data_IF_048398345733
#
_entry.id   IF_048398345733
#
_cell.length_a   1.000
_cell.length_b   1.000
_cell.length_c   1.000
_cell.angle_alpha   90.00
_cell.angle_beta   90.00
_cell.angle_gamma   90.00
#
_symmetry.space_group_name_H-M   'P 1'
#
loop_
_entity.id
_entity.type
_entity.pdbx_description
1 polymer ?
#
# COMPACT_ATOMS: atom_id res chain seq x y z
N UNK A 1 -10.28 11.28 5.43
CA UNK A 1 -9.38 12.09 4.76
C UNK A 1 -7.99 11.62 4.50
N UNK A 2 -7.29 11.19 3.71
CA UNK A 2 -5.89 10.32 3.56
C UNK A 2 -5.08 11.82 4.37
N UNK A 3 -4.31 11.42 5.19
CA UNK A 3 -2.74 11.64 5.22
C UNK A 3 -2.09 12.15 3.99
N UNK A 4 -1.63 13.85 4.51
CA UNK A 4 -0.97 14.73 3.31
C UNK A 4 0.04 15.08 3.65
N UNK A 5 1.26 14.41 3.27
CA UNK A 5 2.57 14.97 3.59
C UNK A 5 3.01 15.73 2.74
N UNK A 6 3.05 17.29 2.81
CA UNK A 6 3.52 18.11 1.99
C UNK A 6 5.14 18.10 1.59
N UNK A 7 5.37 17.93 0.18
CA UNK A 7 6.97 18.20 0.35
C UNK A 7 7.60 19.66 0.19
N UNK A 8 8.70 19.72 0.74
CA UNK A 8 9.10 20.95 1.19
C UNK A 8 9.90 22.33 -0.14
N UNK A 9 9.19 21.62 -1.33
CA UNK A 9 9.50 22.31 -2.10
C UNK A 9 10.90 22.30 -2.88
N UNK A 10 11.95 22.19 -1.93
CA UNK A 10 13.71 22.42 -2.70
C UNK A 10 13.68 20.30 -2.96
N UNK A 11 14.49 19.84 -1.43
CA UNK A 11 15.21 18.73 -1.99
C UNK A 11 14.09 17.09 -1.59
N UNK A 12 12.89 17.35 -1.21
CA UNK A 12 11.94 16.59 -0.71
C UNK A 12 10.35 16.93 -1.43
N UNK A 13 10.68 17.13 -3.13
CA UNK A 13 9.92 17.48 -4.08
C UNK A 13 8.21 16.69 -3.74
N UNK A 14 8.42 15.52 -3.39
CA UNK A 14 7.40 14.37 -3.58
C UNK A 14 6.21 14.42 -2.41
N UNK A 15 4.98 14.59 -3.34
CA UNK A 15 4.15 14.63 -1.76
C UNK A 15 3.87 13.30 -1.82
N UNK A 16 3.03 13.24 -0.75
CA UNK A 16 2.97 11.22 -0.05
C UNK A 16 1.89 11.61 0.15
N UNK A 17 0.87 10.44 0.44
CA UNK A 17 -0.35 9.97 0.36
C UNK A 17 -0.63 8.84 1.74
N UNK A 18 -0.93 8.91 2.74
CA UNK A 18 -1.05 8.46 3.91
C UNK A 18 -2.82 8.33 3.98
N UNK A 19 -3.13 6.42 3.28
CA UNK A 19 -4.37 6.14 3.33
C UNK A 19 -4.28 4.90 3.55
N UNK A 20 -5.63 4.80 4.59
CA UNK A 20 -6.39 3.53 5.70
C UNK A 20 -7.42 2.86 5.21
N UNK A 21 -8.05 1.67 5.16
CA UNK A 21 -9.88 1.56 5.20
C UNK A 21 -9.43 0.49 6.51
N UNK A 22 -10.56 0.34 7.25
CA UNK A 22 -10.42 -0.50 7.96
C UNK A 22 -11.74 -1.21 7.58
N UNK A 23 -12.09 -2.62 7.91
CA UNK A 23 -13.11 -3.69 7.78
C UNK A 23 -13.87 -3.88 9.23
N UNK A 24 -13.53 -2.85 9.71
CA UNK A 24 -14.86 -3.80 10.81
C UNK A 24 -15.66 -3.71 10.96
N UNK A 25 -16.40 -3.56 10.43
CA UNK A 25 -18.22 -3.72 10.28
C UNK A 25 -18.32 -4.64 8.93
N UNK A 26 -17.28 -4.65 8.03
CA UNK A 26 -17.59 -5.44 6.49
C UNK A 26 -16.32 -6.22 6.51
N UNK A 27 -15.74 -7.05 7.73
CA UNK A 27 -14.60 -7.94 7.88
C UNK A 27 -14.38 -9.10 6.24
N UNK A 28 -13.69 -9.01 5.03
CA UNK A 28 -12.71 -9.73 4.39
C UNK A 28 -12.74 -10.86 4.52
N UNK A 29 -14.34 -12.34 5.09
CA UNK A 29 -13.70 -13.48 5.01
C UNK A 29 -13.18 -14.40 4.04
N UNK A 30 -11.82 -14.88 4.46
CA UNK A 30 -11.89 -16.22 3.59
C UNK A 30 -11.46 -17.79 4.46
N UNK A 31 -11.59 -18.69 3.71
CA UNK A 31 -11.49 -20.06 4.21
C UNK A 31 -10.04 -20.40 4.23
N UNK A 32 -9.38 -20.57 3.52
CA UNK A 32 -8.24 -21.23 3.33
C UNK A 32 -7.00 -20.05 2.46
N UNK A 33 -7.09 -19.17 2.05
CA UNK A 33 -6.08 -18.23 1.85
C UNK A 33 -6.79 -17.13 1.09
N UNK A 34 -6.01 -15.72 1.24
CA UNK A 34 -6.28 -14.77 0.98
C UNK A 34 -4.98 -13.92 0.39
N UNK A 35 -5.15 -13.51 -0.74
CA UNK A 35 -3.94 -12.25 -1.85
C UNK A 35 -5.06 -11.09 -2.14
N UNK A 36 -4.49 -10.10 -1.54
CA UNK A 36 -4.68 -8.95 -1.80
C UNK A 36 -3.86 -8.44 -2.73
N UNK A 37 -4.03 -8.09 -3.75
CA UNK A 37 -3.17 -7.05 -4.84
C UNK A 37 -3.22 -5.51 -4.96
N UNK A 38 -2.77 -4.69 -4.57
CA UNK A 38 -3.13 -3.33 -5.90
C UNK A 38 -2.55 -2.62 -6.55
N UNK A 39 -3.31 -2.22 -7.22
CA UNK A 39 -2.70 -1.34 -8.53
C UNK A 39 -2.48 0.06 -8.59
N UNK A 40 -1.11 0.74 -8.57
CA UNK A 40 -0.61 2.05 -9.03
C UNK A 40 -1.33 2.57 -10.14
N UNK A 41 -2.50 2.89 -10.69
CA UNK A 41 -3.42 3.47 -12.08
C UNK A 41 -3.25 4.97 -12.21
N UNK A 42 -2.93 5.69 -12.49
CA UNK A 42 -3.29 6.59 -13.29
C UNK A 42 -4.08 7.07 -14.46
N UNK A 43 -4.42 8.47 -14.70
CA UNK A 43 -5.20 8.76 -16.02
C UNK A 43 -4.68 8.89 -16.93
N UNK A 44 -4.44 8.50 -18.09
CA UNK A 44 -4.45 9.09 -19.61
C UNK A 44 -5.33 9.60 -20.45
N UNK A 45 -5.15 10.78 -21.40
CA UNK A 45 -6.18 11.02 -22.61
C UNK A 45 -6.84 9.98 -23.00
N UNK A 46 -8.23 10.59 -23.05
CA UNK A 46 -9.09 9.21 -23.93
C UNK A 46 -9.64 8.03 -22.89
N UNK A 47 -9.73 8.17 -22.11
CA UNK A 47 -10.10 7.20 -20.96
C UNK A 47 -9.39 6.35 -20.69
N UNK A 48 -7.85 6.15 -20.62
CA UNK A 48 -6.91 4.85 -20.68
C UNK A 48 -6.30 5.23 -19.44
N UNK A 49 -5.89 4.00 -19.09
CA UNK A 49 -4.92 3.76 -17.72
C UNK A 49 -3.53 3.95 -18.07
N UNK A 50 -3.13 5.01 -17.34
CA UNK A 50 -1.38 4.86 -17.30
C UNK A 50 -1.07 4.22 -15.67
N UNK A 51 -0.35 3.21 -15.86
CA UNK A 51 0.36 2.36 -15.00
C UNK A 51 1.17 3.33 -13.92
N UNK A 52 1.31 3.49 -13.25
CA UNK A 52 2.44 4.26 -12.48
C UNK A 52 3.52 3.15 -11.87
N UNK A 53 4.55 4.40 -11.06
CA UNK A 53 5.87 3.74 -10.68
C UNK A 53 5.89 4.45 -9.71
N UNK A 54 4.82 4.66 -8.91
CA UNK A 54 5.01 5.15 -7.52
C UNK A 54 5.75 4.69 -6.29
N UNK A 55 6.23 4.94 -5.19
CA UNK A 55 6.56 4.24 -4.22
C UNK A 55 5.98 3.90 -3.49
N UNK A 56 5.37 2.67 -2.87
CA UNK A 56 4.17 2.44 -2.34
C UNK A 56 4.57 1.03 -0.98
N UNK A 57 4.35 1.71 0.15
CA UNK A 57 4.29 0.80 1.32
C UNK A 57 3.23 0.32 1.86
N UNK A 58 2.85 -0.92 1.87
CA UNK A 58 1.66 -0.75 2.90
C UNK A 58 1.40 -2.25 3.75
N UNK A 59 0.96 -1.67 4.97
CA UNK A 59 0.26 -2.91 6.11
C UNK A 59 -1.02 -3.48 6.16
N UNK A 60 -0.80 -4.61 6.47
CA UNK A 60 -2.29 -5.28 6.21
C UNK A 60 -2.39 -6.08 7.98
N UNK A 61 -3.60 -5.82 8.15
CA UNK A 61 -3.81 -6.47 9.51
C UNK A 61 -4.93 -7.48 9.03
N UNK A 62 -4.95 -8.66 9.67
CA UNK A 62 -5.88 -9.93 9.68
C UNK A 62 -5.61 -10.71 10.95
N UNK A 63 -7.09 -11.57 10.55
CA UNK A 63 -7.36 -12.44 12.09
C UNK A 63 -6.94 -14.10 11.23
N UNK A 64 -6.05 -14.50 11.75
CA UNK A 64 -6.39 -16.09 11.38
C UNK A 64 -6.62 -17.06 12.39
N UNK A 65 -6.87 -18.61 12.20
CA UNK A 65 -6.50 -20.05 13.11
C UNK A 65 -5.13 -20.18 13.02
N UNK A 66 -4.43 -20.63 13.94
CA UNK A 66 -3.29 -20.96 14.53
C UNK A 66 -2.83 -22.54 14.12
N UNK A 67 -1.40 -23.14 13.40
CA UNK A 67 -0.44 -21.76 13.18
C UNK A 67 -0.19 -21.63 11.60
N UNK A 68 0.41 -19.68 11.76
CA UNK A 68 0.60 -19.42 10.67
C UNK A 68 1.87 -19.69 10.01
N UNK A 69 1.84 -20.05 8.98
CA UNK A 69 2.86 -20.00 7.78
C UNK A 69 4.20 -18.57 8.37
N UNK A 70 5.59 -18.72 8.42
CA UNK A 70 6.66 -18.11 8.47
C UNK A 70 6.53 -16.84 7.61
N UNK A 71 6.10 -15.58 8.18
CA UNK A 71 6.41 -14.11 7.90
C UNK A 71 7.56 -14.28 6.32
N UNK A 72 7.91 -13.83 5.83
CA UNK A 72 8.57 -13.20 4.58
C UNK A 72 9.62 -11.85 5.72
N UNK A 73 10.89 -12.17 5.30
CA UNK A 73 12.22 -11.43 5.96
C UNK A 73 11.61 -9.84 5.21
N UNK A 74 11.65 -9.20 6.58
CA UNK A 74 11.65 -7.93 6.09
C UNK A 74 12.87 -6.76 5.14
N UNK A 75 12.52 -6.58 4.55
CA UNK A 75 13.84 -5.70 3.61
C UNK A 75 14.59 -4.72 4.86
N UNK A 76 15.67 -4.57 4.56
CA UNK A 76 16.46 -3.65 5.29
C UNK A 76 16.16 -2.38 5.16
N UNK A 77 16.90 -1.48 5.71
CA UNK A 77 16.60 0.37 5.64
C UNK A 77 16.90 0.53 4.29
N UNK A 78 17.72 0.35 4.26
CA UNK A 78 18.29 0.85 2.43
C UNK A 78 17.43 0.70 1.60
N UNK A 79 16.85 -0.62 1.66
CA UNK A 79 15.91 -1.20 0.77
C UNK A 79 14.68 -0.49 0.80
N UNK A 80 14.03 0.16 1.64
CA UNK A 80 12.91 1.03 2.24
C UNK A 80 13.29 2.32 1.97
N UNK A 81 14.47 3.08 1.50
CA UNK A 81 14.59 4.37 1.02
C UNK A 81 13.46 4.47 0.02
N UNK A 82 12.93 6.15 -0.31
CA UNK A 82 12.13 6.27 -1.12
C UNK A 82 12.97 7.56 -1.59
N UNK A 83 13.26 7.14 -3.45
CA UNK A 83 14.26 7.74 -4.09
C UNK A 83 13.85 9.01 -4.42
#
# INVERSE_FOLDING_TARGET
>A
LPQVLRPDGLYQSQQRFGMYRWHVPDPVRFERALRVTIQALGWRSGRRYLPLQDDIASVAYWYQTLPTAPFPEHPDHDACEVI
#
